data_IF_230189389453
#
_entry.id   IF_230189389453
#
_cell.length_a   1.000
_cell.length_b   1.000
_cell.length_c   1.000
_cell.angle_alpha   90.00
_cell.angle_beta   90.00
_cell.angle_gamma   90.00
#
_symmetry.space_group_name_H-M   'P 1'
#
loop_
_entity.id
_entity.type
_entity.pdbx_description
1 polymer ?
#
# COMPACT_ATOMS: atom_id res chain seq x y z
N UNK A 1 -57.39 -40.67 -3.43
CA UNK A 1 -56.77 -40.14 -4.98
C UNK A 1 -56.60 -38.35 -3.69
N UNK A 2 -57.66 -37.58 -3.38
CA UNK A 2 -57.68 -36.27 -3.55
C UNK A 2 -56.66 -35.57 -2.12
N UNK A 3 -56.22 -36.87 -0.92
CA UNK A 3 -55.42 -36.34 -0.42
C UNK A 3 -53.94 -36.40 -0.81
N UNK A 4 -53.62 -37.45 -1.51
CA UNK A 4 -52.51 -37.99 -2.51
C UNK A 4 -51.73 -36.37 -3.03
N UNK A 5 -52.90 -36.24 -4.18
CA UNK A 5 -53.33 -34.89 -5.30
C UNK A 5 -52.53 -33.50 -4.12
N UNK A 6 -53.47 -33.34 -2.65
CA UNK A 6 -52.99 -31.64 -2.04
C UNK A 6 -51.79 -31.67 -1.39
N UNK A 7 -51.18 -33.26 -1.49
CA UNK A 7 -49.53 -33.06 -0.85
C UNK A 7 -48.52 -33.42 -1.99
N UNK A 8 -48.84 -33.97 -3.30
CA UNK A 8 -48.30 -33.55 -4.39
C UNK A 8 -48.10 -31.96 -4.96
N UNK A 9 -49.40 -30.80 -4.70
CA UNK A 9 -49.18 -29.44 -4.86
C UNK A 9 -48.58 -28.79 -3.84
N UNK A 10 -48.52 -29.65 -2.63
CA UNK A 10 -47.87 -28.73 -1.17
C UNK A 10 -46.55 -28.48 -1.78
N UNK A 11 -46.04 -30.07 -1.91
CA UNK A 11 -44.40 -30.02 -2.58
C UNK A 11 -44.14 -29.95 -3.28
N UNK A 12 -44.82 -29.29 -4.47
CA UNK A 12 -44.26 -28.25 -5.78
C UNK A 12 -44.63 -27.18 -5.50
N UNK A 13 -45.24 -26.54 -4.80
CA UNK A 13 -45.42 -24.84 -3.95
C UNK A 13 -43.78 -24.80 -3.49
N UNK A 14 -43.86 -25.27 -2.42
CA UNK A 14 -42.51 -25.41 -1.56
C UNK A 14 -41.26 -25.88 -2.17
N UNK A 15 -41.34 -26.44 -3.58
CA UNK A 15 -39.88 -26.69 -4.38
C UNK A 15 -40.22 -24.95 -4.77
N UNK A 16 -40.85 -24.58 -5.85
CA UNK A 16 -40.89 -23.22 -6.34
C UNK A 16 -40.60 -22.01 -5.55
N UNK A 17 -41.03 -22.29 -4.16
CA UNK A 17 -40.70 -21.16 -3.52
C UNK A 17 -39.35 -20.91 -3.03
N UNK A 18 -38.61 -22.19 -2.83
CA UNK A 18 -37.10 -22.42 -2.14
C UNK A 18 -36.31 -21.71 -3.73
N UNK A 19 -36.66 -22.24 -4.59
CA UNK A 19 -35.93 -22.19 -6.14
C UNK A 19 -35.84 -20.48 -6.50
N UNK A 20 -36.66 -19.57 -6.20
CA UNK A 20 -37.36 -18.40 -6.00
C UNK A 20 -35.96 -17.59 -5.74
N UNK A 21 -36.22 -17.84 -3.78
CA UNK A 21 -35.63 -17.40 -3.22
C UNK A 21 -34.20 -17.40 -3.00
N UNK A 22 -33.39 -18.77 -3.70
CA UNK A 22 -32.10 -19.09 -3.88
C UNK A 22 -31.65 -17.97 -4.63
N UNK A 23 -32.58 -17.81 -6.16
CA UNK A 23 -32.10 -17.10 -7.27
C UNK A 23 -31.95 -15.68 -7.15
N UNK A 24 -33.41 -15.02 -5.93
CA UNK A 24 -32.68 -13.79 -5.55
C UNK A 24 -31.45 -13.73 -4.22
N UNK A 25 -31.18 -14.48 -3.58
CA UNK A 25 -30.25 -14.47 -2.91
C UNK A 25 -28.98 -14.97 -4.04
N UNK A 26 -29.19 -15.37 -4.35
CA UNK A 26 -27.89 -15.59 -5.36
C UNK A 26 -26.96 -14.09 -6.32
N UNK A 27 -28.08 -13.58 -6.87
CA UNK A 27 -28.39 -12.46 -7.25
C UNK A 27 -28.46 -11.16 -6.77
N UNK A 28 -28.36 -11.11 -5.46
CA UNK A 28 -28.24 -9.93 -4.25
C UNK A 28 -26.54 -10.05 -3.98
N UNK A 29 -26.32 -11.76 -3.47
CA UNK A 29 -25.35 -11.90 -2.85
C UNK A 29 -24.52 -11.89 -3.90
N UNK A 30 -24.09 -12.14 -5.68
CA UNK A 30 -22.99 -11.95 -6.30
C UNK A 30 -22.85 -10.25 -6.98
N UNK A 31 -24.18 -9.63 -6.86
CA UNK A 31 -24.10 -8.13 -7.24
C UNK A 31 -23.11 -7.25 -5.89
N UNK A 32 -23.24 -7.51 -4.51
CA UNK A 32 -23.10 -7.08 -3.54
C UNK A 32 -21.57 -7.41 -2.76
N UNK A 33 -21.61 -9.08 -2.76
CA UNK A 33 -20.13 -9.29 -2.12
C UNK A 33 -19.15 -9.60 -3.67
N UNK A 34 -19.90 -9.40 -4.76
CA UNK A 34 -19.14 -10.16 -5.60
C UNK A 34 -19.15 -11.16 -6.08
N UNK A 35 -18.22 -11.64 -7.14
CA UNK A 35 -18.21 -13.46 -7.13
C UNK A 35 -17.37 -13.97 -6.54
N UNK A 36 -17.85 -14.88 -5.64
CA UNK A 36 -16.78 -15.62 -4.76
C UNK A 36 -15.37 -15.97 -5.50
N UNK A 37 -14.20 -14.68 -5.34
CA UNK A 37 -13.09 -15.43 -6.36
C UNK A 37 -12.15 -16.22 -5.35
N UNK A 38 -12.73 -17.13 -5.19
CA UNK A 38 -11.20 -17.95 -4.37
C UNK A 38 -9.89 -17.88 -4.40
N UNK A 39 -9.72 -16.51 -3.70
CA UNK A 39 -8.28 -16.35 -3.47
C UNK A 39 -7.30 -16.95 -4.56
N UNK A 40 -6.83 -16.64 -5.85
CA UNK A 40 -6.15 -17.63 -6.48
C UNK A 40 -4.36 -17.62 -5.46
N UNK A 41 -3.63 -18.87 -5.79
CA UNK A 41 -2.44 -19.12 -5.41
C UNK A 41 -1.61 -18.07 -5.97
N UNK A 42 -0.94 -17.13 -5.51
CA UNK A 42 0.21 -16.74 -5.64
C UNK A 42 1.44 -16.99 -5.47
N UNK A 43 1.98 -17.26 -6.07
CA UNK A 43 3.54 -17.74 -5.99
C UNK A 43 4.33 -16.78 -5.99
N UNK A 44 5.39 -16.11 -4.66
CA UNK A 44 6.26 -15.37 -5.25
C UNK A 44 7.58 -15.41 -4.92
N UNK A 45 8.62 -15.16 -5.80
CA UNK A 45 9.61 -15.53 -5.69
C UNK A 45 10.42 -14.80 -4.29
N UNK A 46 9.83 -15.20 -3.54
CA UNK A 46 10.62 -14.33 -1.94
C UNK A 46 12.23 -14.87 -1.87
N UNK A 47 12.87 -13.73 -1.96
CA UNK A 47 14.18 -14.10 -1.49
C UNK A 47 14.85 -13.62 -0.44
N UNK A 48 14.96 -14.07 0.72
CA UNK A 48 15.00 -13.54 2.37
C UNK A 48 16.29 -12.56 2.23
N UNK A 49 17.79 -12.78 1.45
CA UNK A 49 18.83 -12.06 1.09
C UNK A 49 18.60 -10.56 0.41
N UNK A 50 17.61 -10.52 -0.40
CA UNK A 50 17.51 -9.44 -1.42
C UNK A 50 17.24 -8.10 -0.77
N UNK A 51 16.67 -7.80 0.44
CA UNK A 51 17.00 -6.81 1.53
C UNK A 51 18.74 -6.35 1.62
N UNK A 52 19.58 -7.26 2.29
CA UNK A 52 20.83 -7.23 2.62
C UNK A 52 21.66 -6.48 1.40
N UNK A 53 20.89 -7.02 -0.03
CA UNK A 53 21.93 -6.88 -0.45
C UNK A 53 21.48 -5.19 -1.71
N UNK A 54 20.00 -5.20 -1.68
CA UNK A 54 19.65 -3.92 -1.62
C UNK A 54 19.97 -2.56 -0.82
N UNK A 55 19.96 -3.03 0.48
CA UNK A 55 20.16 -1.85 1.62
C UNK A 55 21.98 -1.64 1.26
N UNK A 56 22.59 -2.33 0.86
CA UNK A 56 24.34 -1.99 0.55
C UNK A 56 24.24 -1.30 -1.04
N UNK A 57 23.14 -1.53 -1.71
CA UNK A 57 23.40 -0.81 -3.39
C UNK A 57 22.62 0.52 -2.67
N UNK A 58 21.73 1.10 -1.71
CA UNK A 58 20.82 2.19 -1.36
C UNK A 58 21.80 2.91 -0.90
N UNK A 59 23.21 2.28 0.07
CA UNK A 59 23.82 2.83 1.05
C UNK A 59 25.27 3.68 0.37
N UNK A 60 25.62 3.13 -0.92
CA UNK A 60 26.51 3.45 -1.62
C UNK A 60 26.15 4.30 -2.82
N UNK A 61 24.61 4.47 -3.25
CA UNK A 61 24.56 5.66 -3.90
C UNK A 61 23.52 7.08 -2.75
N UNK A 62 23.19 6.84 -1.33
CA UNK A 62 22.41 7.96 -0.70
C UNK A 62 22.91 8.39 0.11
N UNK A 63 23.97 7.47 0.83
CA UNK A 63 24.61 7.85 2.26
C UNK A 63 24.22 6.64 3.16
N UNK A 64 24.55 6.51 3.73
CA UNK A 64 24.58 5.28 5.33
C UNK A 64 23.12 5.29 5.42
N UNK A 65 22.61 6.57 5.64
CA UNK A 65 21.13 6.39 5.81
C UNK A 65 20.52 7.61 4.87
N UNK A 66 20.65 7.25 3.92
CA UNK A 66 20.18 8.21 2.86
C UNK A 66 20.14 9.77 2.92
N UNK A 67 20.92 10.12 3.60
CA UNK A 67 21.73 11.35 3.63
C UNK A 67 21.59 12.41 2.14
N UNK A 68 22.12 11.45 1.40
CA UNK A 68 22.32 12.65 0.30
C UNK A 68 20.68 12.23 -0.81
N UNK A 69 20.00 10.97 -0.32
CA UNK A 69 18.45 10.85 -1.20
C UNK A 69 17.70 12.13 -0.38
N UNK A 70 17.84 12.54 0.62
CA UNK A 70 17.39 13.59 1.62
C UNK A 70 17.45 15.22 1.05
N UNK A 71 18.24 15.22 1.21
CA UNK A 71 19.47 16.91 0.26
C UNK A 71 18.77 16.46 -1.17
N UNK A 72 18.43 15.50 -1.84
CA UNK A 72 17.96 15.68 -3.11
C UNK A 72 16.87 15.96 -3.37
N UNK A 73 15.90 15.36 -2.29
CA UNK A 73 14.40 15.66 -2.45
C UNK A 73 14.38 17.46 -1.90
N UNK A 74 14.94 17.73 -1.16
CA UNK A 74 14.65 19.02 -0.29
C UNK A 74 15.38 19.79 -1.56
N UNK A 75 16.29 19.39 -2.59
CA UNK A 75 17.05 20.71 -3.55
C UNK A 75 16.11 20.83 -5.03
N UNK A 76 15.02 19.86 -5.04
CA UNK A 76 13.58 19.97 -6.40
C UNK A 76 14.29 19.19 -7.54
N UNK A 77 13.40 19.34 -8.19
CA UNK A 77 13.69 18.73 -10.00
C UNK A 77 13.67 19.42 -10.85
N UNK A 78 13.48 20.86 -10.33
CA UNK A 78 13.52 21.86 -11.92
C UNK A 78 14.90 22.19 -13.01
N UNK A 79 15.49 21.70 -11.99
CA UNK A 79 17.15 21.85 -12.30
C UNK A 79 18.15 22.96 -11.37
N UNK A 80 17.53 23.66 -10.93
CA UNK A 80 18.03 24.79 -9.58
C UNK A 80 18.58 24.33 -8.71
N UNK A 81 19.14 22.92 -8.75
CA UNK A 81 19.60 22.24 -7.09
C UNK A 81 20.92 23.23 -6.80
N UNK A 82 21.72 23.47 -8.12
CA UNK A 82 23.00 23.68 -7.25
C UNK A 82 22.57 25.12 -6.45
N UNK A 83 21.63 26.06 -7.15
CA UNK A 83 21.69 27.57 -6.56
C UNK A 83 20.92 27.22 -4.96
N UNK A 84 20.11 26.02 -4.53
CA UNK A 84 19.53 25.91 -3.64
C UNK A 84 20.35 25.29 -2.20
N UNK A 85 21.28 24.33 -3.26
CA UNK A 85 22.06 23.95 -2.31
C UNK A 85 23.23 25.01 -2.02
N UNK A 86 23.44 26.31 -2.82
CA UNK A 86 24.75 27.13 -2.62
C UNK A 86 23.82 28.22 -1.21
N UNK A 87 22.33 28.31 -1.90
CA UNK A 87 21.87 29.13 -0.40
C UNK A 87 21.91 28.57 0.73
N UNK A 88 21.39 27.22 0.64
CA UNK A 88 21.57 25.96 1.84
C UNK A 88 22.90 26.62 2.77
N UNK A 89 24.02 26.33 2.25
CA UNK A 89 24.84 26.40 2.73
C UNK A 89 25.41 27.76 3.12
N UNK A 90 25.19 28.52 3.02
CA UNK A 90 25.05 30.30 3.36
C UNK A 90 24.54 30.32 4.35
N UNK A 91 23.06 29.67 4.23
CA UNK A 91 22.10 29.78 5.66
C UNK A 91 23.09 28.82 6.66
N UNK A 92 23.59 27.95 6.35
CA UNK A 92 23.76 27.06 7.51
C UNK A 92 25.20 27.41 7.74
N UNK A 93 26.08 28.43 7.43
CA UNK A 93 27.01 28.74 7.82
C UNK A 93 27.30 29.46 9.34
N UNK A 94 28.19 28.66 9.94
CA UNK A 94 28.08 29.10 11.68
C UNK A 94 26.92 28.49 12.09
N UNK A 95 25.80 27.74 11.94
CA UNK A 95 24.60 27.03 11.98
C UNK A 95 24.77 25.63 11.85
N UNK A 96 25.63 25.03 12.79
CA UNK A 96 25.94 23.23 12.62
C UNK A 96 24.91 23.12 13.65
N UNK A 97 23.96 21.85 12.97
CA UNK A 97 23.21 21.53 13.78
C UNK A 97 22.00 21.94 14.37
N UNK A 98 21.80 22.95 14.39
CA UNK A 98 21.15 23.79 15.26
C UNK A 98 21.78 24.59 16.54
N UNK A 99 22.62 24.87 16.17
CA UNK A 99 23.55 25.70 17.30
C UNK A 99 24.37 26.19 16.92
N UNK A 100 24.13 27.89 17.28
CA UNK A 100 24.49 29.05 17.02
C UNK A 100 26.07 28.75 18.25
N UNK A 101 27.26 28.82 16.85
CA UNK A 101 28.33 29.28 17.66
C UNK A 101 28.91 30.45 17.41
N UNK A 102 28.02 30.99 18.85
CA UNK A 102 28.89 32.46 19.20
C UNK A 102 30.21 32.45 19.43
N UNK A 103 31.36 32.95 18.84
CA UNK A 103 32.45 32.77 18.91
C UNK A 103 33.46 33.24 20.68
N UNK A 104 32.08 32.89 21.45
CA UNK A 104 32.78 33.20 22.95
C UNK A 104 33.14 31.97 23.83
N UNK A 105 32.52 30.69 22.92
CA UNK A 105 32.56 29.49 23.97
C UNK A 105 33.58 28.31 23.08
N UNK A 106 34.87 28.89 22.99
CA UNK A 106 35.99 28.62 22.33
C UNK A 106 37.15 29.21 22.93
N UNK A 107 37.65 28.92 24.56
CA UNK A 107 38.65 28.77 25.06
C UNK A 107 39.14 26.92 26.14
#
# INVERSE_FOLDING_TARGET
MKFFSVITVLLFLSTSYAQVANLFKDLIQFNLAGHPVLHKDQLWPFDPDVGKRRSRQYQELNGHFGEKAIERLGLGIDGYDIERLEAQRIRDAGHLNGVDYNGADGL
#
